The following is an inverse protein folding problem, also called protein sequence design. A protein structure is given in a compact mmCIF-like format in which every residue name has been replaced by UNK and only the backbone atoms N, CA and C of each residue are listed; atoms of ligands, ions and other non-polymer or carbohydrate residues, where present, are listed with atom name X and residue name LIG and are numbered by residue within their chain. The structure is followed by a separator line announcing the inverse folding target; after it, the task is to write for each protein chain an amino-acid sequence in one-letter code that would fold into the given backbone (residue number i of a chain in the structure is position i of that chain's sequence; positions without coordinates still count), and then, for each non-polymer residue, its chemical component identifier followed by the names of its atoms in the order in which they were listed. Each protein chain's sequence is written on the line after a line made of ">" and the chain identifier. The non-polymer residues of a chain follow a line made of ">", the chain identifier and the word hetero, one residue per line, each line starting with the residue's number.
data_IF_481099276804
#
_entry.id   IF_481099276804
#
_cell.length_a   1.000
_cell.length_b   1.000
_cell.length_c   1.000
_cell.angle_alpha   90.00
_cell.angle_beta   90.00
_cell.angle_gamma   90.00
#
_symmetry.space_group_name_H-M   'P 1'
#
loop_
_entity.id
_entity.type
_entity.pdbx_description
1 polymer ?
#
# COMPACT_ATOMS: atom_id res chain seq x y z
N UNK A 1 -3.29 41.95 -15.14
CA UNK A 1 -3.88 40.82 -15.23
C UNK A 1 -4.22 40.19 -13.82
N UNK A 2 -5.77 40.38 -13.02
CA UNK A 2 -6.49 39.83 -11.85
C UNK A 2 -6.42 38.27 -11.99
N UNK A 3 -5.16 37.26 -12.21
CA UNK A 3 -5.36 36.13 -11.81
C UNK A 3 -6.46 35.61 -10.65
N UNK A 4 -7.39 35.39 -10.44
CA UNK A 4 -8.46 34.59 -10.10
C UNK A 4 -7.75 33.21 -9.14
N UNK A 5 -7.24 33.68 -7.92
CA UNK A 5 -6.76 32.10 -7.45
C UNK A 5 -7.66 30.91 -7.17
N UNK A 6 -7.87 29.83 -8.03
CA UNK A 6 -8.86 29.02 -8.01
C UNK A 6 -8.81 27.91 -6.74
N UNK A 7 -9.20 28.80 -5.95
CA UNK A 7 -9.68 27.99 -4.35
C UNK A 7 -9.85 26.36 -4.24
N UNK A 8 -10.49 26.04 -5.52
CA UNK A 8 -11.11 24.77 -5.90
C UNK A 8 -10.71 23.98 -6.44
N UNK A 9 -9.05 24.09 -7.18
CA UNK A 9 -8.30 23.39 -7.99
C UNK A 9 -8.06 22.30 -7.27
N UNK A 10 -7.93 21.09 -7.49
CA UNK A 10 -7.39 20.32 -6.94
C UNK A 10 -6.62 19.27 -8.18
N UNK A 11 -5.11 19.07 -8.07
CA UNK A 11 -4.36 18.39 -9.68
C UNK A 11 -3.18 18.25 -9.75
N UNK A 12 -2.39 18.30 -10.53
CA UNK A 12 -0.89 18.95 -10.61
C UNK A 12 -0.70 19.78 -11.58
N UNK A 13 0.73 20.34 -11.20
CA UNK A 13 1.51 21.60 -11.75
C UNK A 13 2.62 21.49 -11.57
N UNK A 14 2.82 22.10 -12.78
CA UNK A 14 4.01 21.46 -13.26
C UNK A 14 5.44 22.74 -13.72
N UNK A 15 6.41 22.92 -13.32
CA UNK A 15 7.68 23.58 -13.42
C UNK A 15 8.63 23.15 -13.90
N UNK A 16 10.13 24.36 -13.50
CA UNK A 16 11.20 23.09 -14.01
C UNK A 16 11.72 22.34 -12.56
N UNK A 17 11.46 22.70 -11.07
CA UNK A 17 11.86 22.01 -10.05
C UNK A 17 10.87 20.98 -9.92
N UNK A 18 10.23 20.36 -10.72
CA UNK A 18 9.26 19.19 -10.45
C UNK A 18 7.63 19.26 -10.75
N UNK A 19 6.70 18.35 -10.66
CA UNK A 19 5.53 18.03 -10.76
C UNK A 19 4.84 18.34 -9.30
N UNK A 20 4.30 19.13 -8.72
CA UNK A 20 3.53 18.99 -7.68
C UNK A 20 2.36 18.78 -7.86
N UNK A 21 1.69 18.38 -6.49
CA UNK A 21 0.20 18.55 -6.26
C UNK A 21 -0.27 19.93 -5.13
N UNK A 22 -1.55 20.06 -6.03
CA UNK A 22 -2.18 21.23 -5.82
C UNK A 22 -3.40 20.63 -4.92
N UNK A 23 -3.87 21.18 -3.66
CA UNK A 23 -4.47 20.72 -3.00
C UNK A 23 -5.52 22.23 -2.65
N UNK A 24 -6.43 21.56 -2.99
CA UNK A 24 -7.67 23.72 -2.65
C UNK A 24 -7.01 24.48 -2.78
N UNK A 25 -6.13 24.86 -4.47
CA UNK A 25 -5.37 26.13 -5.42
C UNK A 25 -4.29 26.25 -4.08
N UNK A 26 -3.68 25.36 -3.12
CA UNK A 26 -2.16 25.76 -2.60
C UNK A 26 -1.40 24.18 -2.50
N UNK A 27 0.27 24.94 -2.84
CA UNK A 27 0.84 23.78 -2.69
C UNK A 27 0.88 23.75 -1.14
N UNK A 28 1.08 22.51 -0.37
CA UNK A 28 0.92 22.75 1.33
C UNK A 28 2.62 21.83 1.38
N UNK A 29 3.00 21.23 0.88
CA UNK A 29 4.14 20.42 0.91
C UNK A 29 4.24 19.22 2.08
N UNK A 30 2.60 19.20 2.57
CA UNK A 30 2.55 18.17 3.54
C UNK A 30 1.59 17.23 3.46
N UNK A 31 1.13 17.07 1.84
CA UNK A 31 0.21 15.87 1.20
C UNK A 31 1.13 14.75 0.93
N UNK A 32 0.51 13.99 1.59
CA UNK A 32 1.35 12.85 1.51
C UNK A 32 -0.24 11.17 1.12
N UNK A 33 -0.07 11.22 0.19
CA UNK A 33 -1.29 10.36 -0.62
C UNK A 33 -0.71 9.79 -1.96
N UNK A 34 -1.69 8.67 -2.47
CA UNK A 34 -1.91 8.23 -3.76
C UNK A 34 -2.84 8.86 -4.22
N UNK A 35 -2.65 10.02 -5.27
CA UNK A 35 -3.81 10.14 -6.22
C UNK A 35 -3.60 9.63 -7.68
N UNK A 36 -4.56 9.56 -8.37
CA UNK A 36 -4.77 9.33 -9.51
C UNK A 36 -4.28 10.27 -10.42
N UNK A 37 -3.47 9.59 -11.60
CA UNK A 37 -2.75 10.48 -12.44
C UNK A 37 -2.17 9.84 -13.20
N UNK A 38 -2.24 10.53 -14.93
CA UNK A 38 -1.83 9.76 -16.27
C UNK A 38 -2.21 8.19 -16.25
N UNK A 39 -2.99 7.76 -15.93
CA UNK A 39 -3.77 6.68 -15.76
C UNK A 39 -3.43 6.05 -14.97
N UNK A 40 -2.21 6.18 -13.42
CA UNK A 40 -1.67 5.55 -12.61
C UNK A 40 -2.00 6.11 -11.43
N UNK A 41 -1.83 5.09 -10.18
CA UNK A 41 -2.04 5.60 -8.74
C UNK A 41 -0.51 6.03 -8.32
N UNK A 42 -0.13 7.21 -8.36
CA UNK A 42 1.01 7.52 -8.43
C UNK A 42 1.38 8.20 -6.99
N UNK A 43 2.85 7.85 -5.95
CA UNK A 43 2.92 8.67 -4.84
C UNK A 43 3.05 10.31 -5.36
N UNK A 44 2.31 10.39 -4.12
CA UNK A 44 2.92 12.33 -3.70
C UNK A 44 3.18 12.32 -2.09
N UNK A 45 4.74 12.97 -2.80
CA UNK A 45 5.20 12.97 -1.01
C UNK A 45 5.76 14.33 -0.84
N UNK A 46 5.64 14.71 0.19
CA UNK A 46 5.74 16.61 0.27
C UNK A 46 4.78 17.30 -0.80
N UNK A 47 3.98 17.01 -1.46
CA UNK A 47 3.04 17.66 -2.20
C UNK A 47 4.24 17.41 -3.48
N UNK A 48 4.98 16.37 -3.89
CA UNK A 48 5.62 16.20 -4.83
C UNK A 48 5.62 14.64 -5.13
N UNK A 49 5.04 14.37 -6.75
CA UNK A 49 5.27 13.46 -7.44
C UNK A 49 6.48 12.87 -7.03
N UNK A 50 6.60 11.46 -6.75
CA UNK A 50 7.46 10.98 -6.25
C UNK A 50 7.72 9.47 -6.76
N UNK A 51 8.48 9.74 -8.17
CA UNK A 51 8.91 8.58 -8.79
C UNK A 51 9.47 7.58 -8.35
N UNK A 52 10.62 7.68 -7.04
CA UNK A 52 11.55 6.33 -6.76
C UNK A 52 10.78 6.13 -5.35
N UNK A 53 9.69 6.31 -4.99
CA UNK A 53 9.11 6.19 -3.61
C UNK A 53 8.71 4.42 -3.99
N UNK A 54 8.73 3.75 -2.77
CA UNK A 54 8.82 2.38 -2.80
C UNK A 54 8.57 2.03 -0.62
N UNK A 55 7.18 1.68 -0.59
CA UNK A 55 6.84 1.87 0.69
C UNK A 55 5.20 1.68 0.35
N UNK A 56 4.53 2.00 1.97
CA UNK A 56 3.24 1.95 2.02
C UNK A 56 2.39 3.76 1.71
N UNK A 57 1.22 4.14 1.06
CA UNK A 57 1.38 5.23 1.49
C UNK A 57 -0.80 5.10 1.11
N UNK A 58 -1.34 5.57 1.71
CA UNK A 58 -2.86 5.92 2.40
C UNK A 58 -3.33 6.79 1.15
N UNK A 59 -4.84 6.90 0.67
CA UNK A 59 -5.89 7.46 0.56
C UNK A 59 -7.09 6.73 1.02
N UNK A 60 -8.33 7.41 0.61
CA UNK A 60 -9.69 7.38 1.15
C UNK A 60 -9.58 5.91 0.83
N UNK A 61 -9.39 5.07 -0.21
CA UNK A 61 -9.84 3.81 -0.28
C UNK A 61 -8.91 2.68 0.18
N UNK A 62 -7.73 3.25 0.71
CA UNK A 62 -6.95 1.99 1.78
C UNK A 62 -5.71 2.74 1.50
N UNK A 63 -5.42 1.41 2.29
CA UNK A 63 -3.30 1.33 2.00
C UNK A 63 -3.03 0.25 0.93
N UNK A 64 -1.67 1.10 -0.01
CA UNK A 64 -1.45 0.39 -0.69
C UNK A 64 0.48 0.24 -0.79
N UNK A 65 0.87 -0.96 -1.30
CA UNK A 65 2.10 -0.83 -1.54
C UNK A 65 2.16 -0.11 -3.10
N UNK A 66 3.43 0.35 -3.00
CA UNK A 66 3.78 1.46 -3.93
C UNK A 66 5.53 1.10 -4.51
N UNK A 67 5.63 0.64 -5.33
CA UNK A 67 7.24 0.10 -6.19
C UNK A 67 7.20 1.69 -7.20
N UNK A 68 8.55 2.08 -6.62
CA UNK A 68 9.06 2.50 -7.88
C UNK A 68 7.99 4.15 -8.58
N UNK A 69 7.31 4.56 -7.58
CA UNK A 69 6.50 5.96 -7.13
C UNK A 69 5.12 5.16 -7.75
N UNK A 70 4.62 4.54 -7.99
CA UNK A 70 3.43 3.84 -8.60
C UNK A 70 2.78 2.87 -7.71
N UNK A 71 1.51 2.64 -7.88
CA UNK A 71 0.62 0.99 -7.34
C UNK A 71 0.58 0.31 -8.34
N UNK A 72 1.54 -0.75 -8.61
CA UNK A 72 1.44 -2.25 -9.57
C UNK A 72 0.34 -2.97 -9.43
N UNK A 73 -0.70 -2.97 -8.49
CA UNK A 73 -1.76 -3.74 -8.11
C UNK A 73 -1.19 -5.76 -8.10
N UNK A 74 -0.08 -5.30 -8.62
CA UNK A 74 0.48 -6.76 -8.77
C UNK A 74 1.41 -7.50 -7.49
N UNK A 75 1.07 -6.74 -6.38
CA UNK A 75 2.16 -7.60 -5.03
C UNK A 75 0.82 -7.93 -4.23
N UNK A 76 1.51 -9.20 -4.07
CA UNK A 76 0.89 -10.17 -3.33
C UNK A 76 1.73 -10.85 -2.08
N UNK A 77 1.21 -11.06 -1.15
CA UNK A 77 2.41 -11.70 0.03
C UNK A 77 2.20 -10.64 1.71
N UNK A 78 3.03 -11.09 2.11
CA UNK A 78 3.79 -10.68 3.32
C UNK A 78 4.36 -9.82 3.22
N UNK A 79 4.48 -8.32 4.39
CA UNK A 79 4.61 -7.03 3.99
C UNK A 79 4.60 -6.67 5.73
N UNK A 80 5.89 -5.79 6.02
CA UNK A 80 5.90 -5.50 7.20
C UNK A 80 5.90 -4.02 7.19
N UNK A 81 4.80 -3.85 7.62
CA UNK A 81 3.90 -2.10 7.86
C UNK A 81 3.41 -1.77 9.46
N UNK A 82 3.72 -0.91 10.06
CA UNK A 82 3.38 -0.18 11.21
C UNK A 82 3.32 -1.62 12.17
N UNK A 83 4.74 -1.77 12.18
CA UNK A 83 5.15 -2.67 13.26
C UNK A 83 4.44 -4.16 13.29
N UNK A 84 3.91 -4.93 12.43
CA UNK A 84 3.02 -5.77 11.90
C UNK A 84 3.62 -6.25 10.90
N UNK A 85 3.63 -7.75 10.41
CA UNK A 85 3.42 -8.42 9.43
C UNK A 85 2.00 -8.58 8.48
N UNK A 86 1.64 -7.79 7.76
CA UNK A 86 0.33 -7.86 7.15
C UNK A 86 0.02 -8.37 6.03
N UNK A 87 -1.00 -8.77 5.38
CA UNK A 87 -1.56 -9.46 4.07
C UNK A 87 -1.55 -8.26 3.24
N UNK A 88 -0.45 -8.41 2.59
CA UNK A 88 -1.04 -7.61 1.08
C UNK A 88 -1.54 -8.49 -0.43
N UNK A 89 -2.35 -8.22 -0.65
CA UNK A 89 -3.37 -8.59 -2.38
C UNK A 89 -3.46 -7.92 -3.43
N UNK A 90 -3.19 -8.09 -4.32
CA UNK A 90 -2.98 -7.20 -5.60
C UNK A 90 -2.83 -5.58 -4.53
N UNK A 91 -1.56 -5.85 -4.21
CA UNK A 91 -0.75 -3.87 -3.88
C UNK A 91 -1.46 -3.60 -2.51
N UNK A 92 -2.53 -4.19 -2.13
CA UNK A 92 -3.68 -3.60 -1.02
C UNK A 92 -3.38 -4.38 0.25
N UNK A 93 -3.44 -3.64 1.09
CA UNK A 93 -3.48 -4.13 2.82
C UNK A 93 -4.76 -4.69 2.94
N UNK A 94 -4.85 -6.20 3.03
CA UNK A 94 -6.24 -6.67 2.99
C UNK A 94 -6.39 -7.34 4.41
N UNK A 95 -7.20 -6.68 5.20
CA UNK A 95 -7.42 -6.73 6.79
C UNK A 95 -8.45 -8.14 7.41
N UNK A 96 -8.95 -8.31 6.05
CA UNK A 96 -9.81 -9.54 5.94
C UNK A 96 -9.69 -11.31 5.76
N UNK A 97 -8.17 -11.39 5.07
CA UNK A 97 -7.47 -12.40 4.74
C UNK A 97 -7.61 -13.10 5.67
N UNK A 98 -7.60 -14.17 5.89
CA UNK A 98 -7.38 -15.31 6.27
C UNK A 98 -6.85 -16.74 5.60
N UNK A 99 -5.89 -17.11 5.57
CA UNK A 99 -5.05 -17.92 4.38
C UNK A 99 -3.57 -17.82 4.76
N UNK A 100 -2.74 -18.81 3.53
CA UNK A 100 -0.98 -18.87 3.99
C UNK A 100 -0.76 -17.58 2.77
N UNK A 101 0.02 -17.00 3.16
CA UNK A 101 0.73 -16.41 2.61
C UNK A 101 2.07 -16.07 2.42
N UNK A 102 3.40 -16.08 1.64
CA UNK A 102 4.50 -16.19 1.46
C UNK A 102 5.24 -15.21 1.69
N UNK A 103 6.69 -14.64 2.18
CA UNK A 103 7.27 -13.90 2.12
C UNK A 103 9.22 -14.16 1.71
N UNK A 104 9.98 -14.08 1.96
CA UNK A 104 11.38 -14.58 1.87
C UNK A 104 12.15 -15.26 3.08
N UNK A 105 11.02 -14.67 4.07
CA UNK A 105 11.12 -15.75 5.39
C UNK A 105 10.14 -16.77 5.74
N UNK A 106 9.69 -17.47 4.60
CA UNK A 106 8.46 -18.74 4.70
C UNK A 106 7.55 -18.30 4.14
N UNK A 107 6.44 -19.37 4.69
CA UNK A 107 5.41 -19.31 4.58
C UNK A 107 4.23 -19.24 5.88
N UNK A 108 3.39 -18.74 5.80
CA UNK A 108 2.82 -18.31 7.31
C UNK A 108 1.18 -18.24 7.38
N UNK A 109 0.42 -18.68 8.26
CA UNK A 109 -1.12 -18.37 8.44
C UNK A 109 -0.66 -17.15 8.98
N UNK A 110 -2.25 -16.47 8.04
CA UNK A 110 -2.33 -15.25 8.27
C UNK A 110 -3.96 -15.53 8.86
N UNK A 111 -4.29 -14.71 9.94
CA UNK A 111 -5.81 -14.61 10.66
C UNK A 111 -6.24 -12.86 10.71
N UNK A 112 -7.14 -12.60 10.35
CA UNK A 112 -7.48 -11.00 9.69
C UNK A 112 -6.82 -10.46 9.45
N UNK A 113 -5.94 -10.81 8.50
CA UNK A 113 -4.58 -9.78 7.82
C UNK A 113 -3.40 -9.51 8.13
N UNK A 114 -3.17 -10.24 9.64
CA UNK A 114 -2.12 -10.50 10.02
C UNK A 114 -1.31 -11.77 10.39
N UNK A 115 -0.24 -11.43 10.85
CA UNK A 115 0.44 -13.06 11.63
C UNK A 115 0.67 -12.72 12.97
N UNK A 116 -0.41 -13.56 13.89
CA UNK A 116 -0.32 -13.64 15.12
C UNK A 116 1.24 -14.28 16.13
N UNK A 117 1.93 -15.02 15.06
CA UNK A 117 3.36 -15.68 15.75
C UNK A 117 2.08 -16.75 16.99
N UNK A 118 1.53 -17.28 17.61
CA UNK A 118 1.11 -17.87 18.32
C UNK A 118 0.42 -18.76 17.94
N UNK A 119 -0.27 -19.22 16.51
CA UNK A 119 -1.07 -20.23 15.63
C UNK A 119 -0.05 -21.40 16.24
N UNK A 120 -0.54 -22.64 16.69
CA UNK A 120 0.31 -23.63 16.65
C UNK A 120 -0.86 -24.74 16.78
N UNK A 121 -0.77 -25.86 15.41
CA UNK A 121 -1.64 -26.51 14.93
C UNK A 121 -1.77 -27.14 13.24
N UNK A 122 -2.95 -27.43 13.43
CA UNK A 122 -3.01 -27.87 12.04
C UNK A 122 -4.17 -26.99 11.01
N UNK A 123 -3.41 -26.33 9.66
CA UNK A 123 -4.36 -25.50 8.67
C UNK A 123 -4.68 -26.19 7.82
N UNK A 124 -6.11 -26.61 7.44
CA UNK A 124 -6.38 -26.95 5.96
C UNK A 124 -7.02 -25.72 5.21
N UNK A 125 -6.69 -26.19 3.74
CA UNK A 125 -6.84 -24.72 2.92
C UNK A 125 -8.21 -25.42 2.08
N UNK A 126 -8.26 -24.14 1.53
CA UNK A 126 -9.98 -24.16 0.64
C UNK A 126 -10.13 -25.39 -0.31
N UNK A 127 -8.85 -26.28 -0.86
CA UNK A 127 -8.41 -27.17 -1.57
C UNK A 127 -8.53 -28.35 -0.82
N UNK A 128 -8.48 -28.40 0.96
CA UNK A 128 -8.47 -29.61 1.06
C UNK A 128 -7.38 -29.83 2.20
N UNK A 129 -5.77 -29.26 1.10
CA UNK A 129 -4.73 -29.44 1.74
C UNK A 129 -4.49 -29.18 3.23
N UNK A 130 -3.82 -30.01 3.57
CA UNK A 130 -3.32 -29.97 5.45
C UNK A 130 -1.79 -29.49 5.16
N UNK A 131 -2.16 -28.63 6.34
CA UNK A 131 -0.10 -28.01 7.04
C UNK A 131 -0.52 -27.95 8.13
N UNK A 132 1.20 -28.08 8.68
CA UNK A 132 1.40 -28.53 10.42
C UNK A 132 1.96 -26.69 10.50
N UNK A 133 1.46 -25.97 11.06
CA UNK A 133 1.81 -24.73 11.28
C UNK A 133 2.27 -25.02 13.21
N UNK A 134 3.40 -24.16 13.01
CA UNK A 134 3.87 -23.98 14.42
C UNK A 134 4.42 -22.32 14.49
N UNK A 135 4.09 -21.74 15.54
CA UNK A 135 3.85 -20.66 15.69
C UNK A 135 3.49 -19.34 14.47
N UNK A 136 2.59 -19.93 13.62
CA UNK A 136 2.22 -19.10 12.74
C UNK A 136 2.81 -19.13 11.58
N UNK A 137 3.97 -20.20 11.43
CA UNK A 137 4.51 -20.71 10.09
C UNK A 137 4.37 -21.69 9.91
N UNK A 138 4.58 -22.06 8.50
CA UNK A 138 3.71 -23.26 8.13
C UNK A 138 6.00 -24.38 8.40
N UNK A 139 5.72 -25.55 8.67
CA UNK A 139 6.36 -26.46 8.82
C UNK A 139 6.48 -27.51 8.38
#
# INVERSE_FOLDING_TARGET
>A
KKGKTDLKYNGFATNSNGTYYVNNGKITFKYNELVYYNKKWVAVVNSKLHNTYTGFLSNKNGTYYVEKGIVTFKRTGLMYYNNKWVAVINSKINNSYTGLLSNSNGTYLVENGNISFKYNGIYKDKTGKVYTIKNSKVI
#
